data_IF_348056293207
#
_entry.id   IF_348056293207
#
_cell.length_a   1.000
_cell.length_b   1.000
_cell.length_c   1.000
_cell.angle_alpha   90.00
_cell.angle_beta   90.00
_cell.angle_gamma   90.00
#
_symmetry.space_group_name_H-M   'P 1'
#
loop_
_entity.id
_entity.type
_entity.pdbx_description
1 polymer ?
#
# COMPACT_ATOMS: atom_id res chain seq x y z
N UNK A 1 -18.57 5.41 -0.82
CA UNK A 1 -17.10 5.76 -0.80
C UNK A 1 -16.26 6.03 0.21
N UNK A 2 -15.00 4.67 0.43
CA UNK A 2 -14.36 4.78 1.12
C UNK A 2 -12.75 5.46 1.36
N UNK A 3 -12.58 5.99 2.34
CA UNK A 3 -11.55 7.24 2.50
C UNK A 3 -10.23 6.14 3.35
N UNK A 4 -8.96 5.68 2.53
CA UNK A 4 -7.61 5.80 2.93
C UNK A 4 -6.59 6.53 3.26
N UNK A 5 -6.32 6.65 4.37
CA UNK A 5 -4.91 7.54 4.96
C UNK A 5 -4.42 6.94 5.37
N UNK A 6 -2.96 6.89 4.65
CA UNK A 6 -1.48 6.55 4.86
C UNK A 6 -1.47 7.19 5.82
N UNK A 7 -0.17 6.19 6.99
CA UNK A 7 -0.25 6.86 8.38
C UNK A 7 0.45 6.83 8.85
N UNK A 8 1.90 7.04 8.28
CA UNK A 8 3.49 6.72 8.85
C UNK A 8 3.98 8.21 8.43
N UNK A 9 3.85 9.00 9.83
CA UNK A 9 4.18 10.67 9.58
C UNK A 9 5.51 10.70 9.63
N UNK A 10 5.88 9.55 10.85
CA UNK A 10 7.80 9.77 10.73
C UNK A 10 8.60 9.44 9.97
N UNK A 11 7.94 8.59 8.93
CA UNK A 11 8.73 7.90 7.73
C UNK A 11 8.23 8.55 6.76
N UNK A 12 7.55 10.01 6.65
CA UNK A 12 7.27 10.75 5.74
C UNK A 12 6.30 9.73 4.68
N UNK A 13 5.78 9.07 4.80
CA UNK A 13 4.29 7.99 3.98
C UNK A 13 5.28 7.08 3.22
N UNK A 14 6.29 6.41 3.62
CA UNK A 14 7.16 5.71 3.04
C UNK A 14 6.57 4.15 3.10
N UNK A 15 6.35 3.75 1.58
CA UNK A 15 5.81 2.37 1.52
C UNK A 15 6.50 1.15 2.10
N UNK A 16 6.79 0.64 3.02
CA UNK A 16 7.02 -1.01 3.37
C UNK A 16 5.92 -1.36 2.81
N UNK A 17 6.35 -2.95 3.22
CA UNK A 17 5.43 -4.20 3.18
C UNK A 17 4.49 -3.96 3.86
N UNK A 18 4.87 -3.67 5.32
CA UNK A 18 3.04 -3.80 6.38
C UNK A 18 2.18 -2.77 5.77
N UNK A 19 2.51 -1.57 5.21
CA UNK A 19 1.55 -0.62 4.78
C UNK A 19 1.23 -0.84 3.32
N UNK A 20 1.90 -1.89 2.55
CA UNK A 20 1.65 -2.25 1.34
C UNK A 20 0.22 -3.67 1.80
N UNK A 21 0.01 -4.19 2.43
CA UNK A 21 -0.38 -4.83 2.67
C UNK A 21 -1.71 -4.93 3.08
N UNK A 22 -1.30 -3.99 4.43
CA UNK A 22 -2.55 -3.35 4.62
C UNK A 22 -3.77 -2.62 3.66
N UNK A 23 -2.98 -1.61 2.54
CA UNK A 23 -3.53 -1.24 1.94
C UNK A 23 -4.37 -2.35 0.67
N UNK A 24 -3.35 -3.16 0.53
CA UNK A 24 -3.81 -4.35 -0.29
C UNK A 24 -5.43 -5.37 0.27
N UNK A 25 -5.31 -5.29 1.56
CA UNK A 25 -6.40 -6.01 2.52
C UNK A 25 -7.68 -4.89 2.28
N UNK A 26 -7.60 -3.66 2.28
CA UNK A 26 -8.46 -2.26 2.88
C UNK A 26 -9.05 -2.47 1.31
N UNK A 27 -8.29 -2.57 -0.08
CA UNK A 27 -8.97 -2.62 -1.25
C UNK A 27 -9.92 -3.56 -1.71
N UNK A 28 -9.03 -5.03 -0.85
CA UNK A 28 -9.87 -6.38 -1.60
C UNK A 28 -11.30 -5.97 -0.69
N UNK A 29 -11.39 -6.07 0.67
CA UNK A 29 -12.40 -5.58 1.47
C UNK A 29 -13.63 -4.76 1.16
N UNK A 30 -13.18 -3.29 0.23
CA UNK A 30 -13.55 -2.42 -0.62
C UNK A 30 -14.28 -3.00 -1.89
N UNK A 31 -13.46 -3.76 -2.43
CA UNK A 31 -14.04 -4.61 -3.79
C UNK A 31 -14.90 -5.39 -3.64
N UNK A 32 -15.28 -6.39 -2.07
CA UNK A 32 -16.48 -7.18 -1.76
C UNK A 32 -17.53 -6.60 -1.19
N UNK A 33 -17.56 -5.29 -0.91
CA UNK A 33 -18.57 -4.38 -0.24
C UNK A 33 -19.36 -3.54 -1.37
N UNK A 34 -20.41 -4.30 -1.64
CA UNK A 34 -21.62 -3.46 -3.01
C UNK A 34 -21.94 -2.27 -2.25
N UNK A 35 -21.89 -2.00 -1.25
CA UNK A 35 -21.99 -0.32 -0.50
C UNK A 35 -20.49 0.86 -0.84
N UNK A 36 -19.64 0.01 -1.06
CA UNK A 36 -18.46 0.84 -1.70
C UNK A 36 -18.15 1.17 -3.09
N UNK A 37 -18.66 2.05 -3.91
CA UNK A 37 -18.63 2.45 -5.00
C UNK A 37 -17.36 2.78 -5.34
N UNK A 38 -16.38 3.78 -4.32
CA UNK A 38 -15.14 4.15 -5.10
C UNK A 38 -14.20 4.23 -4.01
N UNK A 39 -13.15 4.34 -4.31
CA UNK A 39 -12.06 4.48 -2.77
C UNK A 39 -11.26 5.65 -3.12
N UNK A 40 -11.12 6.53 -2.42
CA UNK A 40 -10.00 7.64 -2.40
C UNK A 40 -8.93 6.88 -1.30
N UNK A 41 -7.97 7.11 -1.95
CA UNK A 41 -6.65 7.34 -0.90
C UNK A 41 -5.42 8.60 -0.92
N UNK A 42 -5.44 8.83 0.29
CA UNK A 42 -4.85 10.17 0.64
C UNK A 42 -3.80 9.91 1.46
N UNK A 43 -2.73 10.84 1.90
CA UNK A 43 -1.97 11.26 2.99
C UNK A 43 -2.14 12.10 3.88
N UNK A 44 -0.93 12.01 4.83
CA UNK A 44 -1.44 13.29 5.86
C UNK A 44 -1.51 14.75 5.65
N UNK A 45 -0.97 15.80 6.35
CA UNK A 45 -0.93 17.12 5.63
C UNK A 45 0.26 17.40 4.90
N UNK A 46 0.97 16.92 4.96
CA UNK A 46 2.39 17.37 4.75
C UNK A 46 2.89 16.68 3.21
N UNK A 47 2.68 15.37 3.05
CA UNK A 47 3.27 13.84 2.33
C UNK A 47 1.86 13.15 1.99
N UNK A 48 1.68 12.73 0.69
CA UNK A 48 1.36 11.00 0.41
C UNK A 48 1.96 10.43 0.91
N UNK A 49 2.82 9.94 -0.09
CA UNK A 49 3.92 9.18 0.01
C UNK A 49 5.22 9.14 -0.30
N UNK A 50 6.54 9.24 0.31
CA UNK A 50 8.02 9.39 0.22
C UNK A 50 8.56 8.20 -0.61
N UNK A 51 7.87 7.71 -1.09
CA UNK A 51 8.18 6.57 -2.17
C UNK A 51 8.50 5.49 -1.56
N UNK A 52 9.55 4.32 -2.24
CA UNK A 52 9.50 3.06 -1.42
C UNK A 52 10.79 3.71 0.09
N UNK A 53 10.21 2.30 1.40
CA UNK A 53 10.82 2.76 2.53
C UNK A 53 12.49 2.04 2.02
N UNK A 54 13.58 3.28 2.22
CA UNK A 54 14.83 2.47 1.46
C UNK A 54 15.45 1.77 3.11
N UNK A 55 14.92 1.72 4.60
CA UNK A 55 15.72 0.59 5.14
C UNK A 55 15.20 -0.73 5.03
N UNK A 56 13.98 -0.52 4.53
CA UNK A 56 13.25 -2.16 4.49
C UNK A 56 14.14 -2.69 3.25
N UNK A 57 14.77 -1.37 2.10
CA UNK A 57 15.53 -2.09 0.84
C UNK A 57 16.87 -2.54 1.41
N UNK A 58 17.44 -1.44 2.22
CA UNK A 58 18.47 -2.02 2.80
C UNK A 58 19.08 -3.36 3.35
N UNK A 59 18.09 -4.04 4.23
CA UNK A 59 18.05 -5.05 4.81
C UNK A 59 17.58 -6.31 3.78
N UNK A 60 17.26 -6.13 1.94
CA UNK A 60 17.21 -7.56 1.30
C UNK A 60 18.69 -7.41 0.83
N UNK A 61 19.51 -8.46 1.16
CA UNK A 61 20.44 -9.23 0.05
C UNK A 61 19.92 -9.83 -0.84
N UNK A 62 20.97 -10.42 -2.06
CA UNK A 62 20.25 -11.28 -3.22
C UNK A 62 19.07 -12.40 -2.88
N UNK A 63 19.54 -13.57 -2.09
CA UNK A 63 18.53 -14.28 -1.68
C UNK A 63 17.41 -13.64 -1.05
N UNK A 64 17.26 -12.66 -0.67
CA UNK A 64 16.18 -11.60 -0.10
C UNK A 64 15.18 -11.15 -1.33
N UNK A 65 15.90 -11.14 -2.38
CA UNK A 65 15.23 -10.37 -3.52
C UNK A 65 13.99 -11.32 -4.15
N UNK A 66 14.44 -12.75 -4.33
CA UNK A 66 13.67 -13.56 -4.98
C UNK A 66 12.39 -13.80 -3.78
N UNK A 67 12.42 -13.41 -2.75
CA UNK A 67 11.18 -13.89 -1.93
C UNK A 67 10.59 -12.26 -1.83
N UNK A 68 11.03 -11.39 -2.49
CA UNK A 68 9.80 -10.02 -2.81
C UNK A 68 8.75 -10.18 -2.55
N UNK A 69 7.59 -9.93 -1.68
CA UNK A 69 7.05 -9.92 -1.23
C UNK A 69 5.97 -8.50 -2.49
N UNK A 70 6.79 -8.03 -2.61
CA UNK A 70 6.26 -6.36 -3.28
C UNK A 70 6.02 -6.40 -4.21
N UNK A 71 5.71 -7.40 -5.68
CA UNK A 71 5.51 -7.56 -6.94
C UNK A 71 4.08 -7.91 -6.75
N UNK A 72 3.90 -8.99 -5.60
CA UNK A 72 2.37 -9.74 -5.31
C UNK A 72 1.96 -8.82 -4.85
N UNK A 73 2.13 -7.47 -3.58
CA UNK A 73 1.40 -6.84 -2.81
C UNK A 73 1.06 -5.45 -4.13
N UNK A 74 1.62 -5.13 -5.02
CA UNK A 74 1.37 -4.30 -6.13
C UNK A 74 0.42 -5.12 -6.80
N UNK A 75 0.59 -6.34 -6.93
CA UNK A 75 -0.72 -7.19 -8.02
C UNK A 75 -1.81 -7.27 -7.55
N UNK A 76 -2.17 -7.08 -6.11
CA UNK A 76 -3.50 -7.26 -5.55
C UNK A 76 -4.12 -5.87 -5.80
N UNK A 77 -3.20 -4.73 -5.21
CA UNK A 77 -3.42 -3.25 -5.44
C UNK A 77 -4.47 -2.92 -6.53
N UNK A 78 -3.29 -3.47 -7.97
CA UNK A 78 -3.78 -3.27 -9.54
C UNK A 78 -4.98 -4.04 -9.74
N UNK A 79 -5.70 -5.39 -8.95
CA UNK A 79 -6.41 -6.45 -9.04
C UNK A 79 -8.01 -5.33 -8.56
N UNK A 80 -8.07 -4.07 -8.23
CA UNK A 80 -9.18 -3.28 -7.66
C UNK A 80 -9.87 -2.76 -9.03
N UNK A 81 -10.95 -3.18 -8.78
CA UNK A 81 -11.87 -2.86 -9.90
C UNK A 81 -12.23 -1.72 -10.54
N UNK A 82 -11.80 -1.46 -11.75
CA UNK A 82 -12.54 0.04 -12.37
C UNK A 82 -13.86 0.20 -12.49
N UNK A 83 -14.84 0.52 -11.23
CA UNK A 83 -16.09 0.42 -12.36
C UNK A 83 -16.35 1.69 -12.64
#
# INVERSE_FOLDING_TARGET
MLHLTLNRPQARNALNNALLTLLAEALEAAAADPGVSACVISGGQRFFAAGADLNEMAEKDLPATFDDLRPRLWARIDAFPNR
#
